data_IF_817871826155
#
_entry.id   IF_817871826155
#
_cell.length_a   1.000
_cell.length_b   1.000
_cell.length_c   1.000
_cell.angle_alpha   90.00
_cell.angle_beta   90.00
_cell.angle_gamma   90.00
#
_symmetry.space_group_name_H-M   'P 1'
#
loop_
_entity.id
_entity.type
_entity.pdbx_description
1 polymer ?
#
# COMPACT_ATOMS: atom_id res chain seq x y z
N UNK A 1 14.19 1.84 12.31
CA UNK A 1 14.90 2.92 10.90
C UNK A 1 14.71 1.98 9.60
N UNK A 2 13.88 2.02 8.98
CA UNK A 2 13.49 1.64 7.56
C UNK A 2 13.60 2.34 6.95
N UNK A 3 13.95 1.97 5.36
CA UNK A 3 14.18 2.65 4.11
C UNK A 3 12.88 2.29 3.32
N UNK A 4 11.81 2.67 2.78
CA UNK A 4 10.62 2.46 2.40
C UNK A 4 11.06 2.96 1.09
N UNK A 5 10.92 2.76 -0.34
CA UNK A 5 10.25 3.03 -1.60
C UNK A 5 8.58 3.24 -1.98
N UNK A 6 8.48 4.61 -2.56
CA UNK A 6 6.99 4.29 -3.02
C UNK A 6 6.47 4.38 -4.21
N UNK A 7 6.11 3.14 -5.16
CA UNK A 7 5.49 3.35 -6.36
C UNK A 7 4.39 4.00 -6.91
N UNK A 8 4.72 5.67 -7.18
CA UNK A 8 3.48 5.92 -6.86
C UNK A 8 3.82 7.55 -6.57
N UNK A 9 2.67 9.17 -7.10
CA UNK A 9 3.05 9.96 -6.04
C UNK A 9 1.44 10.54 -6.13
N UNK A 10 0.69 9.65 -5.71
CA UNK A 10 -0.94 10.28 -5.29
C UNK A 10 -1.45 10.95 -3.57
N UNK A 11 -2.57 11.03 -3.51
CA UNK A 11 -2.62 10.84 -2.13
C UNK A 11 -2.51 9.75 -1.09
N UNK A 12 -2.07 8.27 -1.29
CA UNK A 12 -2.03 7.26 -0.16
C UNK A 12 -0.10 7.30 -0.44
N UNK A 13 0.13 7.62 -1.47
CA UNK A 13 1.83 8.04 -1.35
C UNK A 13 1.92 9.13 -0.54
N UNK A 14 1.41 10.36 -0.79
CA UNK A 14 1.82 11.15 0.16
C UNK A 14 1.28 10.91 2.00
N UNK A 15 0.29 10.49 1.94
CA UNK A 15 -0.11 9.82 3.24
C UNK A 15 0.47 8.56 4.20
N UNK A 16 1.35 7.85 3.32
CA UNK A 16 2.46 6.64 3.67
C UNK A 16 3.30 7.52 4.00
N UNK A 17 4.17 8.08 2.76
CA UNK A 17 5.16 9.19 2.76
C UNK A 17 5.31 9.65 3.66
N UNK A 18 4.50 10.24 4.35
CA UNK A 18 4.49 11.78 4.98
C UNK A 18 4.52 10.99 6.84
N UNK A 19 3.48 10.38 6.52
CA UNK A 19 4.01 9.72 8.24
C UNK A 19 4.57 8.50 7.88
N UNK A 20 5.51 7.92 7.25
CA UNK A 20 6.65 7.40 7.38
C UNK A 20 8.01 8.18 7.68
N UNK A 21 7.89 9.02 7.28
CA UNK A 21 9.20 10.15 7.05
C UNK A 21 8.80 10.84 8.36
N UNK A 22 7.95 11.31 9.29
CA UNK A 22 7.66 11.57 10.61
C UNK A 22 7.63 10.74 11.51
N UNK A 23 7.85 9.39 11.14
CA UNK A 23 8.67 8.59 12.03
C UNK A 23 9.85 7.86 12.19
N UNK A 24 10.84 8.73 11.28
CA UNK A 24 12.03 8.71 11.42
C UNK A 24 12.41 7.62 9.95
N UNK A 25 11.51 7.17 9.41
CA UNK A 25 11.71 6.36 8.04
C UNK A 25 12.62 7.35 6.76
N UNK A 26 13.52 6.19 6.45
CA UNK A 26 13.94 7.31 4.89
C UNK A 26 12.32 6.60 3.90
N UNK A 27 11.98 7.61 2.66
CA UNK A 27 11.44 7.67 2.01
C UNK A 27 12.09 8.22 0.63
N UNK A 28 11.67 6.70 -0.51
CA UNK A 28 11.98 7.08 -1.64
C UNK A 28 10.34 7.00 -2.47
N UNK A 29 10.43 8.21 -4.06
CA UNK A 29 9.79 7.95 -4.62
C UNK A 29 9.72 7.55 -5.79
N UNK A 30 9.21 6.81 -6.80
CA UNK A 30 8.96 6.41 -7.61
C UNK A 30 7.65 6.40 -8.56
N UNK A 31 7.67 7.58 -9.63
CA UNK A 31 6.88 7.58 -10.39
C UNK A 31 7.41 7.73 -11.98
N UNK A 32 6.48 7.39 -12.67
CA UNK A 32 6.27 7.94 -14.59
C UNK A 32 6.29 9.49 -14.31
N UNK A 33 5.62 10.14 -13.68
CA UNK A 33 5.77 11.83 -13.43
C UNK A 33 6.68 11.88 -12.41
N UNK A 34 8.00 12.15 -13.08
CA UNK A 34 8.99 12.67 -12.08
C UNK A 34 8.48 14.00 -11.23
N UNK A 35 8.37 14.92 -12.47
CA UNK A 35 8.11 16.29 -11.55
C UNK A 35 6.78 16.05 -10.38
N UNK A 36 5.81 15.30 -10.30
CA UNK A 36 4.80 15.44 -9.48
C UNK A 36 5.82 14.34 -8.21
N UNK A 37 6.97 13.29 -8.74
CA UNK A 37 7.50 12.70 -7.63
C UNK A 37 8.17 13.42 -6.67
N UNK A 38 8.78 14.51 -7.51
CA UNK A 38 9.71 16.09 -6.43
C UNK A 38 8.88 16.47 -5.71
N UNK A 39 8.00 17.56 -6.51
CA UNK A 39 7.03 17.97 -5.50
C UNK A 39 6.48 17.04 -4.46
N UNK A 40 5.58 16.03 -4.41
CA UNK A 40 5.54 14.94 -2.90
C UNK A 40 6.94 14.90 -2.32
N UNK A 41 8.39 14.66 -2.62
CA UNK A 41 9.29 14.88 -2.21
C UNK A 41 9.41 15.79 -1.04
N UNK A 42 9.54 16.91 -1.52
CA UNK A 42 9.76 18.40 -1.14
C UNK A 42 8.27 18.36 -0.41
N UNK A 43 7.65 18.12 -0.31
CA UNK A 43 6.36 18.35 0.59
C UNK A 43 6.31 17.18 1.80
N UNK A 44 6.93 15.96 1.87
CA UNK A 44 7.17 15.24 2.55
C UNK A 44 7.93 15.84 3.56
N UNK A 45 9.55 16.27 2.92
CA UNK A 45 10.61 16.91 3.54
C UNK A 45 11.42 15.70 4.07
N UNK A 46 11.96 15.70 5.58
CA UNK A 46 12.50 15.38 6.37
C UNK A 46 13.66 14.32 5.07
N UNK A 47 14.26 14.69 4.12
CA UNK A 47 14.95 14.00 3.36
C UNK A 47 14.04 13.04 2.25
N UNK A 48 13.30 13.19 2.16
CA UNK A 48 12.89 12.51 1.31
C UNK A 48 13.15 12.31 -0.07
N UNK A 49 13.12 10.76 -0.87
CA UNK A 49 14.36 11.13 -2.27
C UNK A 49 12.90 10.47 -3.70
N UNK A 50 13.90 11.01 -4.32
CA UNK A 50 12.59 10.71 -6.05
C UNK A 50 14.28 9.39 -6.67
N UNK A 51 13.34 8.12 -6.83
CA UNK A 51 14.72 7.54 -7.80
C UNK A 51 13.77 7.21 -8.94
N UNK A 52 14.37 6.60 -9.99
CA UNK A 52 13.84 6.41 -11.47
C UNK A 52 13.53 5.52 -11.49
N UNK A 53 12.03 5.39 -12.07
CA UNK A 53 10.71 4.25 -12.31
C UNK A 53 11.36 3.76 -13.25
N UNK A 54 11.41 2.44 -12.75
CA UNK A 54 11.67 0.89 -13.70
C UNK A 54 13.00 0.73 -12.98
N UNK A 55 13.87 1.26 -12.19
CA UNK A 55 15.14 0.72 -11.50
C UNK A 55 14.28 0.18 -10.25
N UNK A 56 15.80 -0.27 -10.25
CA UNK A 56 15.99 -1.33 -8.68
C UNK A 56 15.26 -0.24 -7.32
N UNK A 57 14.45 -0.13 -6.72
CA UNK A 57 14.18 0.52 -5.27
C UNK A 57 15.43 0.65 -4.31
N UNK A 58 15.35 1.46 -3.53
CA UNK A 58 16.22 1.51 -2.80
C UNK A 58 15.43 0.86 -1.47
N UNK A 59 14.21 0.75 -1.04
CA UNK A 59 13.73 0.25 0.13
C UNK A 59 13.16 -0.85 0.22
N UNK A 60 13.46 -2.02 1.11
CA UNK A 60 13.32 -3.59 0.86
C UNK A 60 11.99 -3.76 0.87
N UNK A 61 10.84 -2.62 1.51
CA UNK A 61 10.06 -2.57 1.62
C UNK A 61 8.97 -1.30 0.39
N UNK A 62 8.66 -1.99 -0.54
CA UNK A 62 8.32 -1.36 -1.98
C UNK A 62 6.57 -1.31 -1.46
N UNK A 63 5.99 0.15 -1.76
CA UNK A 63 4.25 0.30 -1.54
C UNK A 63 4.14 0.33 -2.74
N UNK A 64 3.18 -0.35 -3.37
CA UNK A 64 2.39 0.54 -4.73
C UNK A 64 1.01 1.29 -4.55
N UNK A 65 1.43 2.47 -4.28
CA UNK A 65 0.54 3.50 -4.32
C UNK A 65 -0.07 3.49 -5.74
N UNK A 66 -0.44 3.00 -6.20
CA UNK A 66 -1.04 3.01 -8.17
C UNK A 66 -2.33 2.85 -7.50
N UNK A 67 -3.17 3.14 -8.71
CA UNK A 67 -4.54 2.04 -9.06
C UNK A 67 -4.34 0.91 -9.73
N UNK A 68 -5.54 -0.02 -9.14
CA UNK A 68 -5.27 -1.39 -9.45
C UNK A 68 -5.57 -1.54 -11.41
N UNK A 69 -5.74 -0.83 -11.71
CA UNK A 69 -5.45 -0.73 -13.10
C UNK A 69 -4.41 -0.45 -13.89
N UNK A 70 -3.37 0.19 -13.42
CA UNK A 70 -1.76 0.14 -13.63
C UNK A 70 -0.58 -0.45 -13.18
N UNK A 71 -1.43 -1.51 -11.93
CA UNK A 71 -0.53 -1.71 -10.45
C UNK A 71 0.25 -2.90 -11.40
N UNK A 72 0.01 -3.75 -12.51
CA UNK A 72 0.13 -5.40 -12.71
C UNK A 72 1.33 -4.92 -13.71
N UNK A 73 1.07 -3.38 -14.54
CA UNK A 73 1.58 -2.80 -15.44
C UNK A 73 2.98 -2.68 -14.87
N UNK A 74 2.75 -1.70 -13.95
CA UNK A 74 4.05 -0.66 -12.80
C UNK A 74 4.62 -2.59 -12.47
N UNK A 75 4.34 -3.52 -12.14
CA UNK A 75 5.27 -4.36 -11.77
C UNK A 75 5.93 -4.73 -12.34
N UNK A 76 5.28 -5.44 -13.78
CA UNK A 76 6.12 -5.80 -14.76
C UNK A 76 6.94 -4.91 -15.58
N UNK A 77 6.95 -3.86 -15.43
CA UNK A 77 7.89 -2.98 -15.90
C UNK A 77 9.03 -2.57 -14.81
N UNK A 78 9.39 -3.15 -14.12
CA UNK A 78 10.03 -3.26 -12.98
C UNK A 78 11.16 -4.64 -13.08
N UNK A 79 10.38 -5.72 -13.53
CA UNK A 79 10.53 -7.10 -13.77
C UNK A 79 11.50 -7.53 -12.43
N UNK A 80 12.96 -7.74 -13.03
CA UNK A 80 13.87 -8.38 -11.81
C UNK A 80 14.33 -7.43 -10.83
N UNK A 81 14.12 -6.21 -11.01
CA UNK A 81 14.39 -4.79 -10.51
C UNK A 81 13.92 -5.06 -8.91
N UNK A 82 12.89 -5.78 -8.85
CA UNK A 82 11.92 -6.40 -7.98
C UNK A 82 12.34 -7.56 -6.87
N UNK A 83 12.99 -7.92 -7.37
CA UNK A 83 13.25 -9.89 -7.03
C UNK A 83 14.33 -9.45 -5.27
N UNK A 84 13.49 -10.02 -4.68
CA UNK A 84 13.97 -10.33 -3.18
C UNK A 84 13.21 -8.81 -2.25
N UNK A 85 12.38 -8.11 -2.64
CA UNK A 85 11.62 -7.27 -2.17
C UNK A 85 10.18 -7.22 -1.68
N UNK A 86 10.12 -6.89 -0.31
CA UNK A 86 8.28 -7.17 -0.15
C UNK A 86 7.22 -5.70 -0.83
N UNK A 87 6.46 -6.50 -1.37
CA UNK A 87 5.74 -5.47 -2.34
C UNK A 87 4.28 -5.72 -1.21
N UNK A 88 4.10 -4.14 -1.07
CA UNK A 88 2.44 -3.75 -0.35
C UNK A 88 1.95 -3.14 -1.20
N UNK A 89 1.13 -4.21 -1.40
CA UNK A 89 -0.08 -4.06 -2.36
C UNK A 89 -1.43 -3.52 -1.20
N UNK A 90 -1.64 -2.08 -1.39
CA UNK A 90 -2.66 -1.08 -0.92
C UNK A 90 -4.02 -0.64 -2.26
N UNK A 91 -4.07 -1.27 -3.23
CA UNK A 91 -5.32 -0.92 -4.17
C UNK A 91 -6.31 -1.62 -3.75
N UNK A 92 -7.70 -1.22 -4.03
CA UNK A 92 -8.61 -2.24 -4.54
C UNK A 92 -9.10 -1.91 -5.92
N UNK A 93 -9.93 -3.40 -6.90
CA UNK A 93 -9.63 -3.73 -7.73
C UNK A 93 -11.19 -3.51 -8.32
N UNK A 94 -11.59 -2.18 -7.61
CA UNK A 94 -13.04 -1.54 -7.88
C UNK A 94 -13.32 -0.99 -9.43
N UNK A 95 -14.35 -1.12 -9.82
CA UNK A 95 -15.02 -0.58 -11.16
C UNK A 95 -14.63 0.79 -10.89
N UNK A 96 -15.06 1.04 -12.29
CA UNK A 96 -15.32 2.89 -12.75
C UNK A 96 -16.21 4.02 -11.41
N UNK A 97 -16.97 3.34 -10.60
CA UNK A 97 -18.35 3.75 -9.81
C UNK A 97 -17.92 3.31 -8.71
N UNK A 98 -16.76 2.45 -8.51
CA UNK A 98 -16.36 2.05 -6.83
C UNK A 98 -17.76 0.91 -6.16
N UNK A 99 -18.46 0.49 -7.32
CA UNK A 99 -20.24 -0.09 -6.92
C UNK A 99 -19.74 -1.98 -6.47
N UNK A 100 -18.32 -2.14 -7.18
CA UNK A 100 -18.12 -3.30 -7.47
C UNK A 100 -16.55 -3.80 -7.78
N UNK A 101 -16.14 -4.97 -7.44
CA UNK A 101 -14.73 -5.27 -8.23
C UNK A 101 -14.99 -5.91 -9.64
N UNK A 102 -13.42 -5.52 -9.94
CA UNK A 102 -13.46 -5.93 -11.49
C UNK A 102 -12.44 -7.53 -11.87
N UNK A 103 -12.29 -8.15 -10.70
CA UNK A 103 -11.34 -9.32 -10.66
C UNK A 103 -12.11 -10.22 -9.91
N UNK A 104 -11.64 -11.88 -10.21
CA UNK A 104 -12.15 -12.64 -9.32
C UNK A 104 -11.42 -13.49 -8.94
N UNK A 105 -10.15 -12.78 -8.67
CA UNK A 105 -9.24 -13.45 -7.74
C UNK A 105 -8.81 -12.23 -6.83
N UNK A 106 -7.62 -11.59 -6.91
CA UNK A 106 -7.49 -10.36 -5.81
C UNK A 106 -6.35 -9.90 -6.91
N UNK A 107 -5.95 -8.73 -6.51
CA UNK A 107 -5.05 -7.54 -6.98
C UNK A 107 -3.90 -8.16 -6.57
N UNK A 108 -3.81 -8.63 -5.58
CA UNK A 108 -2.68 -9.32 -4.89
C UNK A 108 -2.54 -10.50 -5.07
N UNK A 109 -3.49 -11.28 -6.15
CA UNK A 109 -2.68 -12.55 -6.17
C UNK A 109 -2.21 -11.90 -8.14
N UNK A 110 -2.68 -11.02 -8.19
CA UNK A 110 -2.62 -10.61 -9.72
C UNK A 110 -1.02 -9.97 -9.86
N UNK A 111 -0.83 -9.09 -8.54
CA UNK A 111 0.62 -8.76 -8.60
C UNK A 111 1.70 -10.09 -7.82
N UNK A 112 1.53 -10.77 -7.47
CA UNK A 112 1.92 -11.63 -6.70
C UNK A 112 2.40 -12.81 -8.39
N UNK A 113 1.45 -13.29 -9.10
CA UNK A 113 1.87 -13.35 -10.54
C UNK A 113 2.59 -12.71 -11.65
N UNK A 114 2.70 -11.54 -11.19
CA UNK A 114 3.53 -10.63 -12.16
C UNK A 114 5.04 -10.26 -11.64
N UNK A 115 5.21 -10.43 -10.55
CA UNK A 115 5.99 -10.18 -9.94
C UNK A 115 7.13 -11.10 -9.67
N UNK A 116 8.12 -11.24 -9.68
CA UNK A 116 9.62 -12.21 -9.14
C UNK A 116 9.42 -13.09 -8.56
N UNK A 117 9.27 -14.07 -8.52
CA UNK A 117 9.69 -16.01 -7.56
C UNK A 117 9.99 -15.20 -6.45
N UNK A 118 11.17 -14.36 -6.12
CA UNK A 118 11.41 -14.17 -4.89
C UNK A 118 11.33 -12.32 -4.77
N UNK A 119 9.70 -12.31 -4.99
CA UNK A 119 9.88 -11.23 -4.21
C UNK A 119 8.52 -11.54 -3.25
N UNK A 120 7.55 -11.18 -2.51
CA UNK A 120 6.84 -11.65 -1.35
C UNK A 120 5.82 -10.29 -1.43
N UNK A 121 4.22 -10.71 -1.76
CA UNK A 121 3.65 -9.83 -2.06
C UNK A 121 2.69 -9.43 -0.40
N UNK A 122 2.44 -8.88 0.33
CA UNK A 122 1.44 -8.46 1.41
C UNK A 122 0.55 -7.26 0.71
N UNK A 123 -0.44 -7.82 1.24
CA UNK A 123 -1.81 -6.67 1.04
C UNK A 123 -1.94 -6.52 2.39
N UNK A 124 -1.88 -4.87 2.59
CA UNK A 124 -2.23 -4.05 3.82
C UNK A 124 -2.90 -2.58 3.22
N UNK A 125 -3.50 -2.05 4.27
CA UNK A 125 -4.20 -0.43 4.13
C UNK A 125 -4.94 -0.80 3.24
N UNK A 126 -5.92 -1.06 2.30
CA UNK A 126 -6.56 -0.94 1.27
C UNK A 126 -8.26 -0.35 2.36
N UNK A 127 -7.98 -0.75 3.16
CA UNK A 127 -8.74 -0.66 3.94
C UNK A 127 -9.25 0.44 4.56
N UNK A 128 -8.55 2.00 4.25
CA UNK A 128 -7.80 3.10 5.08
C UNK A 128 -7.81 4.04 4.11
N UNK A 129 -8.55 5.05 4.38
CA UNK A 129 -8.81 6.37 3.38
C UNK A 129 -7.34 7.11 3.25
N UNK A 130 -7.05 7.79 1.92
CA UNK A 130 -5.45 8.64 2.86
C UNK A 130 -5.49 9.76 3.37
N UNK A 131 -6.92 10.60 3.69
CA UNK A 131 -7.06 11.29 4.15
C UNK A 131 -7.45 10.82 5.54
N UNK A 132 -8.04 9.96 5.86
CA UNK A 132 -7.87 9.77 7.00
C UNK A 132 -6.65 9.03 7.91
N UNK A 133 -5.68 8.10 7.27
CA UNK A 133 -4.07 7.78 7.40
C UNK A 133 -3.73 9.55 7.54
N UNK A 134 -3.76 10.20 6.78
CA UNK A 134 -2.73 11.32 6.84
C UNK A 134 -3.28 12.36 8.28
N UNK A 135 -4.31 11.79 8.80
CA UNK A 135 -4.56 12.51 10.45
C UNK A 135 -3.41 11.97 11.34
N UNK A 136 -2.59 11.28 11.10
CA UNK A 136 -1.60 10.89 12.33
C UNK A 136 -2.32 9.88 13.20
N UNK A 137 -3.37 9.46 13.50
CA UNK A 137 -4.11 8.81 14.27
C UNK A 137 -4.19 7.32 14.47
N UNK A 138 -3.83 6.58 15.81
CA UNK A 138 -3.79 5.18 15.17
C UNK A 138 -5.26 4.72 14.86
N UNK A 139 -4.86 3.41 13.66
CA UNK A 139 -5.22 3.00 13.51
C UNK A 139 -5.79 1.81 12.87
N UNK A 140 -6.52 0.72 12.61
CA UNK A 140 -6.17 -0.89 12.25
C UNK A 140 -5.70 -1.16 10.51
N UNK A 141 -4.86 -1.94 10.71
CA UNK A 141 -3.97 -2.31 9.48
C UNK A 141 -4.30 -3.88 9.22
N UNK A 142 -5.11 -4.11 8.35
CA UNK A 142 -5.27 -5.82 8.08
C UNK A 142 -4.24 -5.63 7.13
N UNK A 143 -3.36 -7.07 7.20
CA UNK A 143 -2.62 -7.27 6.18
C UNK A 143 -2.79 -8.77 6.18
N UNK A 144 -2.45 -9.60 4.82
CA UNK A 144 -2.22 -10.68 4.45
C UNK A 144 -1.35 -11.18 3.75
N UNK A 145 -0.56 -12.83 3.84
CA UNK A 145 0.70 -12.92 2.89
C UNK A 145 0.89 -13.96 3.20
N UNK A 146 1.12 -14.96 1.94
CA UNK A 146 2.09 -16.52 2.44
C UNK A 146 3.01 -16.17 2.98
N UNK A 147 4.21 -15.27 2.67
CA UNK A 147 5.46 -14.86 3.51
C UNK A 147 4.74 -14.80 4.80
N UNK A 148 5.10 -15.93 6.00
CA UNK A 148 5.14 -14.86 7.82
C UNK A 148 6.41 -14.01 7.68
N UNK A 149 7.58 -13.90 6.81
CA UNK A 149 8.48 -12.94 7.40
C UNK A 149 8.47 -11.62 6.58
N UNK A 150 7.48 -11.55 5.45
CA UNK A 150 7.63 -10.42 4.90
C UNK A 150 6.43 -10.04 5.32
N UNK A 151 5.32 -10.64 6.18
CA UNK A 151 4.00 -9.99 7.03
C UNK A 151 4.76 -9.55 8.11
N UNK A 152 5.56 -10.41 9.04
CA UNK A 152 6.11 -9.69 10.40
C UNK A 152 6.90 -8.38 9.85
N UNK A 153 7.89 -8.10 8.50
CA UNK A 153 8.26 -7.09 8.55
C UNK A 153 7.46 -5.68 7.89
N UNK A 154 6.56 -6.06 7.11
CA UNK A 154 5.44 -5.04 7.12
C UNK A 154 4.68 -4.43 8.43
N UNK A 155 4.22 -5.70 8.92
CA UNK A 155 3.91 -5.46 10.63
C UNK A 155 4.19 -4.31 11.35
N UNK A 156 5.67 -5.01 11.61
CA UNK A 156 7.00 -3.63 12.54
C UNK A 156 7.08 -2.51 11.95
N UNK A 157 7.24 -2.47 10.07
CA UNK A 157 7.11 -1.13 9.91
C UNK A 157 5.71 -0.49 10.01
N UNK A 158 4.40 -1.29 9.83
CA UNK A 158 3.11 -0.27 9.89
C UNK A 158 2.81 -0.04 11.49
N UNK A 159 3.42 -0.87 12.30
CA UNK A 159 3.24 -0.72 13.79
C UNK A 159 3.60 0.61 14.47
N UNK A 160 4.90 0.86 13.91
CA UNK A 160 5.59 2.14 13.76
C UNK A 160 5.71 3.17 13.19
N UNK A 161 4.20 3.30 12.80
CA UNK A 161 3.69 4.20 12.03
C UNK A 161 2.50 4.59 13.26
N UNK A 162 2.43 3.65 14.30
CA UNK A 162 0.90 3.65 15.07
C UNK A 162 -0.13 3.35 14.36
N UNK A 163 -0.21 1.91 13.18
CA UNK A 163 -1.11 1.75 12.81
C UNK A 163 -0.50 0.28 13.67
N UNK A 164 -2.51 -0.42 14.03
CA UNK A 164 -2.04 -2.08 14.50
C UNK A 164 -2.66 -2.91 13.70
N UNK A 165 -1.36 -3.58 13.49
CA UNK A 165 -1.92 -5.14 12.46
C UNK A 165 -2.43 -5.97 12.74
N UNK A 166 -3.49 -6.43 12.14
CA UNK A 166 -4.26 -7.49 12.08
C UNK A 166 -3.80 -8.38 11.09
N UNK A 167 -3.44 -9.68 11.47
CA UNK A 167 -3.17 -10.81 10.47
C UNK A 167 -4.76 -11.56 10.06
N UNK A 168 -4.81 -11.39 8.60
CA UNK A 168 -6.04 -11.96 7.82
C UNK A 168 -5.60 -13.19 7.13
N UNK A 169 -4.38 -13.63 7.46
CA UNK A 169 -3.92 -15.30 6.86
C UNK A 169 -3.03 -15.21 5.75
N UNK A 170 -2.85 -16.00 4.86
CA UNK A 170 -2.54 -16.11 3.75
C UNK A 170 -2.99 -15.35 2.40
N UNK A 171 -2.27 -14.85 1.63
CA UNK A 171 -2.47 -14.18 0.40
C UNK A 171 -3.99 -14.16 0.02
N UNK A 172 -4.76 -15.64 -0.11
CA UNK A 172 -6.16 -15.73 -0.83
C UNK A 172 -7.01 -14.59 0.62
N UNK A 173 -6.82 -14.11 1.57
CA UNK A 173 -7.34 -13.37 1.85
C UNK A 173 -7.53 -12.03 1.59
N UNK A 174 -6.74 -11.67 0.83
CA UNK A 174 -6.64 -10.63 0.02
C UNK A 174 -7.98 -9.97 -0.50
N UNK A 175 -8.88 -11.57 -0.88
CA UNK A 175 -9.95 -10.73 -1.47
C UNK A 175 -10.77 -10.41 -0.50
N UNK A 176 -11.15 -10.65 0.44
CA UNK A 176 -11.61 -10.56 1.71
C UNK A 176 -11.65 -9.42 2.15
N UNK A 177 -10.14 -8.86 2.09
CA UNK A 177 -9.70 -7.58 2.67
C UNK A 177 -10.49 -6.64 1.24
N UNK A 178 -10.60 -6.47 0.01
CA UNK A 178 -10.38 -6.07 -1.36
C UNK A 178 -12.62 -5.84 -0.60
N UNK A 179 -13.00 -6.88 -1.27
CA UNK A 179 -14.33 -6.54 -0.29
C UNK A 179 -14.66 -5.84 0.92
N UNK A 180 -13.84 -5.95 2.10
CA UNK A 180 -13.81 -5.00 2.71
C UNK A 180 -13.73 -4.08 2.98
N UNK A 181 -12.74 -3.21 1.71
CA UNK A 181 -12.20 -1.90 1.28
C UNK A 181 -13.93 -1.63 0.35
N UNK A 182 -14.49 -2.68 -0.62
CA UNK A 182 -16.15 -2.59 -1.35
C UNK A 182 -16.85 -2.10 0.10
N UNK A 183 -17.41 -2.59 1.20
CA UNK A 183 -17.61 -2.49 1.69
C UNK A 183 -17.79 -1.13 2.78
N UNK A 184 -16.54 -0.55 2.95
CA UNK A 184 -16.00 0.70 3.50
C UNK A 184 -16.13 1.88 2.65
N UNK A 185 -16.66 1.59 1.10
CA UNK A 185 -17.17 2.37 0.24
C UNK A 185 -18.26 2.99 0.14
N UNK A 186 -19.04 1.63 0.48
CA UNK A 186 -20.44 1.57 0.91
C UNK A 186 -21.02 1.95 1.97
N UNK A 187 -20.34 2.35 2.82
CA UNK A 187 -20.92 2.65 4.54
C UNK A 187 -20.88 4.39 3.94
N UNK A 188 -19.83 4.80 3.43
CA UNK A 188 -19.08 6.05 3.02
C UNK A 188 -20.19 6.43 2.39
N UNK A 189 -20.99 6.04 1.55
CA UNK A 189 -21.73 6.37 0.44
C UNK A 189 -23.37 7.05 0.84
N UNK A 190 -23.67 5.77 2.29
CA UNK A 190 -24.97 5.56 2.66
C UNK A 190 -24.78 6.42 4.11
N UNK A 191 -24.17 7.64 4.48
CA UNK A 191 -24.12 8.10 5.62
C UNK A 191 -23.03 8.18 6.68
N UNK A 192 -22.39 7.16 6.65
CA UNK A 192 -21.50 7.59 7.29
C UNK A 192 -20.21 8.37 6.99
N UNK A 193 -20.57 8.91 5.33
CA UNK A 193 -19.05 9.77 5.13
C UNK A 193 -18.07 8.95 4.63
N UNK A 194 -17.02 9.71 4.54
CA UNK A 194 -15.46 9.27 4.26
C UNK A 194 -14.65 9.49 5.24
N UNK A 195 -14.90 9.99 6.38
CA UNK A 195 -14.10 10.24 7.25
C UNK A 195 -14.09 8.81 8.83
N UNK A 196 -14.05 8.35 7.72
CA UNK A 196 -14.27 6.09 8.76
C UNK A 196 -12.71 5.07 7.99
N UNK A 197 -12.56 4.39 8.72
CA UNK A 197 -11.77 3.24 8.55
C UNK A 197 -12.40 2.27 9.26
N UNK A 198 -12.02 0.57 8.75
CA UNK A 198 -12.86 -0.33 9.26
C UNK A 198 -11.56 -0.66 10.64
N UNK A 199 -12.16 -1.23 11.59
CA UNK A 199 -11.56 -1.94 12.91
C UNK A 199 -12.41 -2.99 13.34
N UNK A 200 -11.50 -3.72 14.26
CA UNK A 200 -11.84 -4.74 14.91
C UNK A 200 -11.18 -4.49 16.30
N UNK A 201 -12.71 -4.83 17.13
CA UNK A 201 -12.67 -4.96 18.56
C UNK A 201 -12.08 -6.20 19.21
N UNK A 202 -11.54 -6.53 20.14
CA UNK A 202 -11.17 -7.58 20.49
C UNK A 202 -11.76 -7.54 22.37
N UNK A 203 -12.77 -8.60 22.21
CA UNK A 203 -13.40 -8.27 24.22
C UNK A 203 -12.67 -9.83 24.44
#
# INVERSE_FOLDING_TARGET
MTTISIIGSGNMAKAIGTRAAMHGHTVELLSRNTAKARALADEIGHGATVGTFGARPAGDIVILAVLYSGVVDAVAKYGDALAGKILVDISNPFNADASGLVTTSSAAQEIAAAAPDSAHVVKALNTIFGHVLAKGTPLDAFIASESAEAKSSVAAFLESLQLRTLDAGGLQAASILESAGLLLMGLARNGAGFDLALGAEVH
#
